data_IF_392655936866
#
_entry.id   IF_392655936866
#
_cell.length_a   1.000
_cell.length_b   1.000
_cell.length_c   1.000
_cell.angle_alpha   90.00
_cell.angle_beta   90.00
_cell.angle_gamma   90.00
#
_symmetry.space_group_name_H-M   'P 1'
#
loop_
_entity.id
_entity.type
_entity.pdbx_description
1 polymer ?
#
# COMPACT_ATOMS: atom_id res chain seq x y z
N UNK A 1 -13.47 -30.70 10.62
CA UNK A 1 -14.43 -31.06 10.29
C UNK A 1 -14.84 -32.62 10.18
N UNK A 2 -13.87 -33.56 9.56
CA UNK A 2 -14.11 -35.12 9.62
C UNK A 2 -14.04 -35.57 11.09
N UNK A 3 -13.57 -34.84 12.07
CA UNK A 3 -13.99 -35.63 13.52
C UNK A 3 -14.90 -34.88 14.03
N UNK A 4 -15.76 -33.58 14.11
CA UNK A 4 -16.75 -33.37 14.24
C UNK A 4 -17.76 -33.59 13.94
N UNK A 5 -18.38 -34.41 12.23
CA UNK A 5 -18.81 -35.08 12.08
C UNK A 5 -18.99 -36.50 12.39
N UNK A 6 -18.28 -36.90 12.87
CA UNK A 6 -17.83 -38.63 13.57
C UNK A 6 -18.46 -38.39 15.43
N UNK A 7 -18.50 -37.23 15.82
CA UNK A 7 -19.11 -36.70 17.11
C UNK A 7 -20.50 -36.75 16.84
N UNK A 8 -20.96 -36.28 15.60
CA UNK A 8 -22.32 -36.14 15.53
C UNK A 8 -23.04 -36.99 15.68
N UNK A 9 -22.62 -38.00 15.18
CA UNK A 9 -23.36 -39.13 14.51
C UNK A 9 -23.89 -39.90 15.94
N UNK A 10 -23.37 -39.44 17.26
CA UNK A 10 -23.89 -39.36 18.54
C UNK A 10 -25.26 -39.16 18.47
N UNK A 11 -25.83 -40.18 19.38
CA UNK A 11 -27.32 -39.91 19.79
C UNK A 11 -27.27 -38.65 20.52
N UNK A 12 -28.78 -37.71 20.13
CA UNK A 12 -28.46 -36.60 20.84
C UNK A 12 -27.86 -35.35 20.40
N UNK A 13 -26.33 -35.66 20.15
CA UNK A 13 -25.20 -34.32 19.57
C UNK A 13 -25.71 -33.54 18.67
N UNK A 14 -26.02 -34.34 17.67
CA UNK A 14 -26.48 -33.18 16.61
C UNK A 14 -27.93 -31.85 16.74
N UNK A 15 -28.92 -32.53 17.30
CA UNK A 15 -29.99 -31.79 18.02
C UNK A 15 -29.35 -30.71 18.38
N UNK A 16 -28.59 -31.54 19.66
CA UNK A 16 -27.97 -30.17 21.20
C UNK A 16 -27.46 -29.26 20.34
N UNK A 17 -26.20 -29.75 18.97
CA UNK A 17 -25.62 -28.78 18.62
C UNK A 17 -26.15 -27.68 17.56
N UNK A 18 -27.49 -27.76 17.13
CA UNK A 18 -28.20 -27.03 16.37
C UNK A 18 -29.11 -26.30 16.94
N UNK A 19 -29.34 -26.80 18.20
CA UNK A 19 -30.41 -25.56 19.01
C UNK A 19 -29.55 -24.44 19.11
N UNK A 20 -28.64 -25.11 20.11
CA UNK A 20 -27.42 -24.09 20.81
C UNK A 20 -26.84 -22.84 19.79
N UNK A 21 -26.27 -23.48 19.00
CA UNK A 21 -25.76 -22.40 17.84
C UNK A 21 -26.93 -22.07 17.43
N UNK A 22 -28.37 -22.59 16.99
CA UNK A 22 -29.42 -21.44 16.73
C UNK A 22 -29.11 -19.94 17.42
N UNK A 23 -29.43 -20.67 19.01
CA UNK A 23 -29.83 -19.71 19.60
C UNK A 23 -28.98 -19.18 20.18
N UNK A 24 -27.34 -18.80 19.93
CA UNK A 24 -26.44 -18.27 20.16
C UNK A 24 -25.84 -17.50 19.13
N UNK A 25 -25.94 -17.87 17.72
CA UNK A 25 -26.10 -17.27 16.54
C UNK A 25 -27.18 -16.20 16.07
N UNK A 26 -28.24 -16.18 17.33
CA UNK A 26 -28.60 -15.40 16.94
C UNK A 26 -29.84 -15.30 15.43
N UNK A 27 -29.87 -16.47 14.74
CA UNK A 27 -30.47 -16.25 13.62
C UNK A 27 -28.93 -16.14 12.19
N UNK A 28 -28.02 -15.54 12.83
CA UNK A 28 -27.35 -15.01 11.80
C UNK A 28 -26.17 -15.89 10.93
N UNK A 29 -26.17 -16.44 10.18
CA UNK A 29 -25.78 -17.80 9.34
C UNK A 29 -23.97 -17.76 9.34
N UNK A 30 -23.68 -16.37 9.09
CA UNK A 30 -21.93 -15.67 9.52
C UNK A 30 -21.83 -16.49 11.05
N UNK A 31 -22.26 -16.28 12.07
CA UNK A 31 -22.18 -16.50 13.23
C UNK A 31 -22.32 -18.08 13.98
N UNK A 32 -23.07 -18.41 13.13
CA UNK A 32 -23.28 -20.09 13.53
C UNK A 32 -22.05 -20.98 12.28
N UNK A 33 -21.06 -20.53 11.63
CA UNK A 33 -20.63 -20.64 10.14
C UNK A 33 -19.28 -20.41 11.26
N UNK A 34 -19.01 -19.71 12.05
CA UNK A 34 -17.92 -19.27 13.06
C UNK A 34 -18.01 -20.04 14.20
N UNK A 35 -18.62 -20.03 14.74
CA UNK A 35 -19.19 -21.23 16.17
C UNK A 35 -18.79 -22.63 15.56
N UNK A 36 -19.18 -23.18 14.58
CA UNK A 36 -19.28 -24.60 14.36
C UNK A 36 -17.18 -24.42 13.29
N UNK A 37 -16.92 -23.92 13.62
CA UNK A 37 -15.60 -23.38 12.95
C UNK A 37 -14.63 -23.84 14.61
N UNK A 38 -15.13 -23.07 15.34
CA UNK A 38 -14.53 -23.03 16.65
C UNK A 38 -14.70 -24.57 17.10
N UNK A 39 -16.31 -25.51 16.89
CA UNK A 39 -16.21 -27.01 17.20
C UNK A 39 -15.28 -27.65 16.54
N UNK A 40 -14.61 -27.31 15.51
CA UNK A 40 -14.08 -28.45 14.43
C UNK A 40 -12.47 -29.09 15.06
N UNK A 41 -12.00 -28.81 16.51
CA UNK A 41 -11.29 -29.21 16.95
C UNK A 41 -11.35 -30.59 18.12
N UNK A 42 -12.70 -29.90 18.86
CA UNK A 42 -13.57 -30.71 19.42
C UNK A 42 -12.70 -32.76 19.34
N UNK A 43 -12.15 -33.25 20.28
CA UNK A 43 -11.53 -34.90 19.79
C UNK A 43 -12.62 -35.46 20.56
N UNK A 44 -13.29 -35.48 21.50
CA UNK A 44 -14.27 -35.88 22.27
C UNK A 44 -15.08 -35.16 22.41
N UNK A 45 -16.94 -35.83 23.06
CA UNK A 45 -17.70 -35.53 23.25
C UNK A 45 -17.69 -34.56 24.35
N UNK A 46 -16.91 -34.68 25.06
CA UNK A 46 -16.93 -33.99 26.54
C UNK A 46 -16.44 -32.52 26.21
N UNK A 47 -15.42 -32.72 25.40
CA UNK A 47 -14.73 -31.31 24.76
C UNK A 47 -15.99 -30.51 23.70
N UNK A 48 -16.67 -30.94 23.18
CA UNK A 48 -17.52 -30.79 22.40
C UNK A 48 -19.15 -29.82 23.11
N UNK A 49 -19.41 -30.95 24.33
CA UNK A 49 -20.35 -30.31 25.43
C UNK A 49 -19.34 -29.05 25.91
N UNK A 50 -17.96 -28.80 26.08
CA UNK A 50 -17.90 -27.78 26.85
C UNK A 50 -17.58 -26.77 25.51
N UNK A 51 -17.58 -26.88 24.44
CA UNK A 51 -17.21 -25.94 23.29
C UNK A 51 -18.52 -25.29 22.93
N UNK A 52 -19.68 -26.13 23.27
CA UNK A 52 -21.33 -25.49 22.76
C UNK A 52 -21.59 -24.63 23.56
N UNK A 53 -21.02 -24.88 25.63
CA UNK A 53 -21.79 -24.42 26.30
C UNK A 53 -20.82 -22.66 26.49
N UNK A 54 -19.58 -22.89 25.88
CA UNK A 54 -18.59 -21.62 25.85
C UNK A 54 -18.77 -20.66 24.85
N UNK A 55 -19.97 -21.26 23.45
CA UNK A 55 -19.94 -20.83 22.46
C UNK A 55 -20.20 -19.03 23.05
N UNK A 56 -19.55 -17.86 21.71
CA UNK A 56 -19.93 -16.59 22.03
C UNK A 56 -21.45 -16.36 21.50
N UNK A 57 -21.99 -15.14 21.97
CA UNK A 57 -23.45 -14.90 21.55
C UNK A 57 -23.50 -13.76 20.63
N UNK A 58 -23.58 -13.79 19.56
CA UNK A 58 -23.67 -12.55 18.57
C UNK A 58 -22.53 -11.91 17.87
N UNK A 59 -22.22 -10.90 16.95
CA UNK A 59 -21.29 -11.10 16.24
C UNK A 59 -20.30 -10.53 16.72
N UNK A 60 -20.14 -9.38 17.33
CA UNK A 60 -19.20 -8.87 18.14
C UNK A 60 -18.30 -9.96 19.16
N UNK A 61 -19.24 -10.99 20.03
CA UNK A 61 -18.22 -11.64 21.17
C UNK A 61 -18.00 -13.01 20.05
N UNK A 62 -18.31 -12.97 18.92
CA UNK A 62 -17.97 -13.99 18.26
C UNK A 62 -16.61 -13.68 17.55
N UNK A 63 -16.32 -12.78 16.67
CA UNK A 63 -15.10 -12.04 16.59
C UNK A 63 -14.09 -11.60 17.81
N UNK A 64 -14.64 -11.30 18.92
CA UNK A 64 -13.64 -10.84 19.79
C UNK A 64 -12.89 -12.71 20.37
N UNK A 65 -13.69 -13.93 20.49
CA UNK A 65 -13.49 -14.78 20.66
C UNK A 65 -12.53 -15.71 19.30
N UNK A 66 -13.09 -14.82 18.20
CA UNK A 66 -11.72 -15.36 16.84
C UNK A 66 -10.52 -14.90 17.24
N UNK A 67 -10.33 -13.49 17.11
CA UNK A 67 -8.98 -12.80 17.82
C UNK A 67 -8.11 -13.56 18.89
N UNK A 68 -8.77 -14.14 19.32
CA UNK A 68 -8.94 -14.54 20.93
C UNK A 68 -7.77 -16.18 20.67
N UNK A 69 -8.75 -16.88 19.58
CA UNK A 69 -8.12 -17.93 19.16
C UNK A 69 -6.96 -18.06 18.50
N UNK A 70 -6.46 -16.26 17.36
CA UNK A 70 -5.73 -16.02 16.77
C UNK A 70 -4.36 -15.78 17.48
N UNK A 71 -4.85 -15.29 18.63
CA UNK A 71 -3.05 -14.78 19.87
C UNK A 71 -2.61 -15.84 20.37
N UNK A 72 -3.41 -17.25 20.36
CA UNK A 72 -3.17 -18.59 21.16
C UNK A 72 -2.42 -18.82 19.97
N UNK A 73 -2.37 -19.06 18.95
CA UNK A 73 -1.40 -19.63 18.16
C UNK A 73 0.11 -19.39 18.06
N UNK A 74 0.57 -20.55 17.73
CA UNK A 74 2.23 -20.47 17.45
C UNK A 74 2.69 -19.12 17.09
N UNK A 75 2.17 -18.67 15.93
CA UNK A 75 2.80 -17.58 15.15
C UNK A 75 1.38 -16.82 15.31
N UNK A 76 0.78 -15.86 15.77
CA UNK A 76 -0.44 -14.98 15.71
C UNK A 76 0.25 -13.89 14.83
N UNK A 77 1.15 -13.53 14.70
CA UNK A 77 1.48 -12.09 13.68
C UNK A 77 1.23 -12.31 12.15
N UNK A 78 1.40 -13.47 11.67
CA UNK A 78 1.06 -14.09 10.50
C UNK A 78 -0.45 -13.66 10.44
N UNK A 79 -1.22 -14.06 11.11
CA UNK A 79 -2.97 -13.81 10.74
C UNK A 79 -3.63 -12.29 10.74
N UNK A 80 -2.70 -11.68 11.76
CA UNK A 80 -2.62 -10.10 12.01
C UNK A 80 -2.59 -9.68 11.04
N UNK A 81 -1.08 -9.78 10.51
CA UNK A 81 -0.47 -9.04 9.44
C UNK A 81 -1.39 -9.21 8.30
N UNK A 82 -2.33 -10.54 7.81
CA UNK A 82 -3.21 -10.57 6.77
C UNK A 82 -4.29 -9.51 6.97
N UNK A 83 -4.70 -9.65 8.31
CA UNK A 83 -5.96 -8.75 8.72
C UNK A 83 -5.55 -7.23 8.50
N UNK A 84 -4.60 -6.75 8.77
CA UNK A 84 -4.45 -5.44 8.32
C UNK A 84 -4.56 -5.38 7.09
N UNK A 85 -3.94 -6.11 6.34
CA UNK A 85 -4.12 -5.86 4.93
C UNK A 85 -5.28 -5.88 4.26
N UNK A 86 -6.21 -6.71 4.92
CA UNK A 86 -7.70 -6.83 4.39
C UNK A 86 -8.42 -5.42 4.86
N UNK A 87 -8.21 -5.21 6.06
CA UNK A 87 -8.85 -3.96 6.54
C UNK A 87 -8.40 -2.41 5.97
N UNK A 88 -7.03 -2.79 5.58
CA UNK A 88 -6.43 -1.36 5.01
C UNK A 88 -6.31 -1.31 3.97
N UNK A 89 -5.78 -2.31 3.31
CA UNK A 89 -5.90 -2.54 1.49
C UNK A 89 -6.82 -1.19 1.07
N UNK A 90 -6.23 -0.71 -0.25
CA UNK A 90 -6.71 0.65 -0.79
C UNK A 90 -7.68 -0.29 -1.87
N UNK A 91 -7.23 -1.30 -2.66
CA UNK A 91 -7.87 -2.51 -3.79
C UNK A 91 -7.96 -3.52 -2.92
N UNK A 92 -9.13 -4.49 -3.85
CA UNK A 92 -9.27 -5.64 -3.63
C UNK A 92 -7.91 -6.49 -4.07
N UNK A 93 -7.76 -7.48 -3.41
CA UNK A 93 -6.50 -8.17 -3.44
C UNK A 93 -6.96 -9.78 -3.73
N UNK A 94 -6.03 -10.41 -4.70
CA UNK A 94 -5.77 -12.08 -4.32
C UNK A 94 -5.48 -12.41 -3.50
N UNK A 95 -5.47 -13.98 -3.47
CA UNK A 95 -5.10 -14.47 -1.96
C UNK A 95 -3.50 -14.66 -2.66
N UNK A 96 -3.04 -14.61 -3.92
CA UNK A 96 -1.49 -14.25 -4.16
C UNK A 96 -0.78 -13.28 -4.05
N UNK A 97 -1.56 -12.42 -4.41
CA UNK A 97 -0.71 -10.83 -3.49
C UNK A 97 -1.21 -10.38 -2.22
N UNK A 98 -1.91 -11.26 -1.22
CA UNK A 98 -2.26 -11.15 0.11
C UNK A 98 -0.82 -11.84 0.36
N UNK A 99 -0.55 -13.28 -0.10
CA UNK A 99 0.71 -14.00 0.21
C UNK A 99 2.32 -13.38 -0.12
N UNK A 100 2.06 -12.53 -0.64
CA UNK A 100 3.58 -11.62 -1.39
C UNK A 100 3.54 -10.45 -0.45
N UNK A 101 2.04 -9.68 -0.11
CA UNK A 101 2.52 -8.82 0.37
C UNK A 101 2.52 -9.01 1.79
N UNK A 102 2.63 -10.97 2.42
CA UNK A 102 3.34 -10.44 3.73
C UNK A 102 4.54 -11.77 3.90
N UNK A 103 5.18 -11.68 2.89
CA UNK A 103 6.31 -12.35 2.43
C UNK A 103 7.09 -10.92 2.71
N UNK A 104 6.87 -9.88 3.45
CA UNK A 104 8.15 -9.06 4.05
C UNK A 104 8.86 -9.53 5.58
N UNK A 105 10.58 -8.73 5.28
CA UNK A 105 10.88 -9.12 6.80
C UNK A 105 10.72 -7.62 7.10
N UNK A 106 9.86 -7.14 8.45
CA UNK A 106 10.04 -5.61 9.19
C UNK A 106 10.96 -5.67 9.77
N UNK A 107 12.31 -6.54 10.06
CA UNK A 107 13.71 -6.39 10.85
C UNK A 107 14.79 -5.82 9.90
N UNK A 108 14.23 -6.37 8.52
CA UNK A 108 15.49 -5.57 7.31
C UNK A 108 14.60 -5.16 6.51
N UNK A 109 13.72 -4.40 6.40
CA UNK A 109 12.90 -3.86 5.90
C UNK A 109 13.16 -4.44 4.17
N UNK A 110 12.85 -5.69 3.89
CA UNK A 110 12.68 -6.14 2.38
C UNK A 110 11.81 -7.38 2.44
N UNK A 111 11.33 -7.72 0.88
CA UNK A 111 10.89 -8.83 -0.14
C UNK A 111 11.80 -9.89 1.11
N UNK A 112 11.33 -11.16 1.37
CA UNK A 112 11.94 -12.54 1.26
C UNK A 112 10.91 -13.48 0.97
N UNK A 113 11.19 -13.98 -0.36
CA UNK A 113 10.41 -14.89 -0.65
C UNK A 113 10.56 -16.84 0.14
N UNK A 114 11.42 -16.42 0.88
CA UNK A 114 11.33 -17.76 1.67
C UNK A 114 10.24 -17.82 2.82
N UNK A 115 9.34 -16.48 3.20
CA UNK A 115 8.56 -16.00 4.06
C UNK A 115 6.93 -16.69 3.31
N UNK A 116 7.11 -16.48 1.93
CA UNK A 116 5.51 -17.18 1.06
C UNK A 116 5.01 -18.27 1.77
N UNK A 117 4.07 -18.10 2.12
CA UNK A 117 3.13 -19.00 3.34
C UNK A 117 1.54 -19.48 1.83
N UNK A 118 1.62 -20.67 2.16
CA UNK A 118 0.84 -21.71 1.21
C UNK A 118 -0.42 -20.77 1.47
N UNK A 119 -1.64 -21.05 0.35
CA UNK A 119 -2.89 -20.04 1.04
C UNK A 119 -3.73 -21.02 1.59
N UNK A 120 -3.69 -22.50 1.76
CA UNK A 120 -4.51 -22.62 2.61
C UNK A 120 -4.07 -22.96 4.44
N UNK A 121 -2.82 -22.09 4.72
CA UNK A 121 -2.83 -22.41 6.06
C UNK A 121 -2.50 -20.58 6.28
N UNK A 122 -2.32 -19.72 5.24
CA UNK A 122 -2.88 -18.19 5.49
C UNK A 122 -4.64 -18.69 5.94
N UNK A 123 -5.30 -19.31 5.12
CA UNK A 123 -6.82 -19.04 5.08
C UNK A 123 -7.08 -19.62 6.67
N UNK A 124 -6.07 -21.15 6.72
CA UNK A 124 -6.11 -21.52 8.34
C UNK A 124 -5.82 -20.94 9.32
N UNK A 125 -4.90 -20.19 9.29
CA UNK A 125 -4.58 -19.13 10.65
C UNK A 125 -5.11 -17.80 11.29
N UNK A 126 -6.00 -17.50 9.75
CA UNK A 126 -7.19 -16.40 9.96
C UNK A 126 -8.56 -16.65 10.74
N UNK A 127 -8.59 -18.48 10.93
CA UNK A 127 -9.88 -18.48 12.11
C UNK A 127 -11.23 -18.40 11.63
N UNK A 128 -11.31 -18.72 10.24
CA UNK A 128 -12.63 -17.76 9.17
C UNK A 128 -12.98 -16.56 9.42
N UNK A 129 -12.24 -15.67 9.49
CA UNK A 129 -12.22 -14.24 9.40
C UNK A 129 -12.26 -13.61 7.96
N UNK A 130 -11.74 -14.57 7.07
CA UNK A 130 -11.67 -14.22 5.83
C UNK A 130 -11.95 -15.32 5.14
N UNK A 131 -12.38 -15.08 3.32
CA UNK A 131 -13.03 -15.99 3.10
C UNK A 131 -12.19 -16.02 0.69
N UNK A 132 -12.15 -16.79 0.43
CA UNK A 132 -11.63 -17.08 -0.92
C UNK A 132 -12.73 -16.53 -1.89
N UNK A 133 -12.94 -15.99 -2.90
CA UNK A 133 -13.91 -15.81 -3.91
C UNK A 133 -13.33 -17.21 -4.88
N UNK A 134 -14.33 -18.09 -5.12
CA UNK A 134 -13.83 -19.16 -6.07
C UNK A 134 -13.42 -18.77 -7.59
N UNK A 135 -13.92 -17.90 -7.96
CA UNK A 135 -13.87 -17.67 -9.49
C UNK A 135 -12.39 -16.48 -9.44
N UNK A 136 -12.63 -15.75 -8.55
CA UNK A 136 -11.78 -14.50 -8.79
C UNK A 136 -10.37 -14.26 -8.10
N UNK A 137 -10.49 -15.32 -7.11
CA UNK A 137 -9.39 -15.88 -6.32
C UNK A 137 -9.24 -14.27 -5.53
N UNK A 138 -10.23 -13.63 -5.03
CA UNK A 138 -9.92 -12.31 -4.43
C UNK A 138 -10.35 -12.99 -2.88
N UNK A 139 -9.39 -12.29 -1.82
CA UNK A 139 -9.72 -12.61 -0.60
C UNK A 139 -10.54 -11.52 -0.04
N UNK A 140 -11.49 -11.90 1.11
CA UNK A 140 -12.54 -10.96 1.70
C UNK A 140 -12.36 -11.35 3.48
N UNK A 141 -12.47 -9.99 4.26
CA UNK A 141 -12.97 -10.22 5.33
C UNK A 141 -14.23 -11.14 5.19
N UNK A 142 -14.43 -11.79 6.37
CA UNK A 142 -15.78 -13.12 5.71
C UNK A 142 -17.21 -12.06 6.07
N UNK A 143 -17.06 -10.72 6.61
CA UNK A 143 -17.87 -9.64 6.84
C UNK A 143 -17.88 -8.26 6.73
N UNK A 144 -18.59 -7.50 6.10
CA UNK A 144 -18.60 -5.97 6.03
C UNK A 144 -18.30 -5.60 7.60
N UNK A 145 -19.13 -5.92 8.28
CA UNK A 145 -18.65 -5.20 9.53
C UNK A 145 -17.82 -6.16 10.66
N UNK A 146 -17.18 -6.59 9.58
CA UNK A 146 -15.63 -7.43 10.36
C UNK A 146 -14.82 -6.45 10.58
N UNK A 147 -15.00 -5.45 9.70
CA UNK A 147 -13.35 -4.29 9.31
C UNK A 147 -13.88 -3.28 10.47
N UNK A 148 -14.89 -2.78 10.89
CA UNK A 148 -15.06 -2.37 12.57
C UNK A 148 -14.88 -2.45 13.59
N UNK A 149 -14.96 -3.98 13.63
CA UNK A 149 -14.29 -4.54 15.08
C UNK A 149 -12.54 -4.77 15.00
N UNK A 150 -12.15 -5.03 13.48
CA UNK A 150 -10.91 -5.52 13.44
C UNK A 150 -9.65 -4.16 13.75
N UNK A 151 -10.35 -3.26 13.49
CA UNK A 151 -9.85 -1.99 12.87
C UNK A 151 -8.78 -0.63 14.00
N UNK A 152 -9.65 -1.42 15.31
CA UNK A 152 -9.02 -0.66 16.34
C UNK A 152 -8.60 -1.82 17.06
N UNK A 153 -9.04 -2.57 17.01
CA UNK A 153 -8.34 -4.20 17.74
C UNK A 153 -6.49 -4.39 16.99
N UNK A 154 -6.23 -3.94 15.61
CA UNK A 154 -5.19 -4.49 15.24
C UNK A 154 -4.35 -3.46 15.26
N UNK A 155 -5.12 -1.85 15.45
CA UNK A 155 -4.15 -0.78 16.28
C UNK A 155 -3.49 -0.80 17.24
N UNK A 156 -3.33 -1.65 17.93
CA UNK A 156 -2.94 -2.11 19.10
C UNK A 156 -1.40 -2.65 18.97
N UNK A 157 -1.56 -3.56 18.15
CA UNK A 157 0.18 -4.11 17.29
C UNK A 157 0.29 -3.40 16.61
N UNK A 158 -0.38 -2.99 15.67
CA UNK A 158 0.13 -2.15 14.20
C UNK A 158 -0.40 -0.40 14.31
N UNK A 159 -0.04 0.50 15.03
CA UNK A 159 0.03 1.58 15.08
C UNK A 159 -0.36 2.23 14.04
N UNK A 160 0.13 2.39 13.05
CA UNK A 160 0.79 3.20 11.43
C UNK A 160 0.31 2.38 10.70
N UNK A 161 -1.01 0.99 10.71
CA UNK A 161 -0.78 0.36 8.86
C UNK A 161 -0.49 0.99 7.87
N UNK A 162 -0.67 2.57 7.56
CA UNK A 162 -0.12 2.21 6.23
C UNK A 162 1.20 2.53 6.03
N UNK A 163 1.41 2.86 6.82
CA UNK A 163 2.94 2.42 7.18
C UNK A 163 3.83 1.44 6.24
N UNK A 164 3.37 0.07 7.07
CA UNK A 164 3.97 -1.28 7.44
C UNK A 164 3.43 -1.28 6.04
N UNK A 165 2.46 -1.22 5.16
CA UNK A 165 1.94 -1.72 3.56
C UNK A 165 2.65 -0.89 2.34
N UNK A 166 3.17 0.74 3.29
CA UNK A 166 3.72 1.30 1.99
C UNK A 166 5.10 0.51 2.02
N UNK A 167 5.82 0.45 2.97
CA UNK A 167 7.00 -0.22 3.21
C UNK A 167 7.15 -1.41 2.70
N UNK A 168 6.33 -2.34 2.75
CA UNK A 168 5.71 -3.69 1.98
C UNK A 168 5.77 -3.70 0.27
N UNK A 169 4.81 -2.84 -0.17
CA UNK A 169 4.88 -2.72 -1.33
C UNK A 169 6.41 -2.05 -1.95
N UNK A 170 7.02 -0.92 -1.27
CA UNK A 170 8.60 -0.31 -1.72
C UNK A 170 9.23 -1.64 -1.80
N UNK A 171 9.58 -2.33 -0.68
CA UNK A 171 10.19 -3.69 -0.36
C UNK A 171 10.45 -4.49 -1.99
N UNK A 172 8.90 -4.80 -2.22
CA UNK A 172 8.46 -5.72 -3.17
C UNK A 172 8.91 -4.99 -4.64
N UNK A 173 8.61 -3.81 -4.63
CA UNK A 173 9.29 -2.84 -6.04
C UNK A 173 10.94 -2.94 -6.10
N UNK A 174 11.42 -2.63 -5.15
CA UNK A 174 13.05 -2.99 -4.90
C UNK A 174 13.38 -3.73 -5.30
N UNK A 175 12.77 -5.13 -4.78
CA UNK A 175 12.99 -6.57 -5.32
C UNK A 175 13.10 -6.88 -6.65
N UNK A 176 11.94 -5.97 -7.13
CA UNK A 176 11.83 -6.31 -8.82
C UNK A 176 12.31 -5.35 -9.99
N UNK A 177 13.12 -4.43 -8.68
CA UNK A 177 14.45 -3.63 -9.56
C UNK A 177 13.74 -2.36 -10.08
N UNK A 178 12.50 -1.83 -9.93
CA UNK A 178 12.22 -0.90 -10.02
C UNK A 178 12.29 0.54 -9.99
N UNK A 179 13.55 0.64 -8.75
CA UNK A 179 13.96 1.57 -8.24
C UNK A 179 14.86 2.20 -9.49
N UNK A 180 15.52 1.10 -10.85
CA UNK A 180 16.30 1.57 -11.24
C UNK A 180 15.78 0.40 -12.84
N UNK A 181 15.18 0.87 -13.44
CA UNK A 181 14.54 0.26 -14.37
C UNK A 181 15.62 0.01 -15.14
N UNK A 182 16.66 -0.22 -16.03
CA UNK A 182 17.67 0.16 -17.02
C UNK A 182 16.75 -0.61 -18.23
N UNK A 183 15.89 -1.85 -18.58
CA UNK A 183 15.64 -1.84 -20.12
C UNK A 183 14.72 -0.91 -20.25
N UNK A 184 14.42 -0.75 -21.92
CA UNK A 184 13.30 -0.30 -22.20
C UNK A 184 11.94 -1.25 -22.28
N UNK A 185 10.84 -0.34 -21.35
CA UNK A 185 9.76 -1.08 -21.48
C UNK A 185 9.07 -0.63 -23.10
N UNK A 186 8.73 -1.66 -23.77
CA UNK A 186 8.06 -1.53 -24.91
C UNK A 186 6.37 -0.88 -24.56
N UNK A 187 6.08 0.16 -25.74
CA UNK A 187 4.64 0.68 -25.18
C UNK A 187 3.37 -0.55 -24.98
N UNK A 188 3.20 -2.01 -25.37
CA UNK A 188 2.52 -2.85 -25.49
C UNK A 188 2.87 -3.70 -23.97
N UNK A 189 3.72 -3.66 -22.72
CA UNK A 189 4.50 -4.11 -21.73
C UNK A 189 3.25 -4.01 -20.36
N UNK A 190 2.69 -2.80 -20.67
CA UNK A 190 2.34 -1.78 -19.04
C UNK A 190 1.02 -3.28 -18.49
N UNK A 191 0.06 -3.75 -19.45
CA UNK A 191 -0.72 -4.74 -18.56
C UNK A 191 0.00 -5.97 -18.41
N UNK A 192 1.13 -6.38 -19.19
CA UNK A 192 1.68 -7.49 -19.07
C UNK A 192 2.40 -8.11 -17.96
N UNK A 193 3.07 -6.42 -17.36
CA UNK A 193 4.15 -7.10 -16.32
C UNK A 193 3.67 -7.05 -15.29
N UNK A 194 2.59 -6.36 -14.69
CA UNK A 194 1.61 -6.08 -13.75
C UNK A 194 0.81 -7.51 -13.68
N UNK A 195 0.35 -8.20 -14.78
CA UNK A 195 -0.65 -9.51 -15.06
C UNK A 195 0.97 -10.79 -14.91
N UNK A 196 1.82 -10.87 -14.85
CA UNK A 196 2.76 -11.76 -14.82
C UNK A 196 3.31 -11.93 -13.28
N UNK A 197 3.43 -10.19 -12.96
CA UNK A 197 3.85 -10.50 -11.44
C UNK A 197 2.77 -10.16 -10.46
N UNK A 198 2.67 -11.33 -9.55
CA UNK A 198 1.84 -11.02 -8.50
C UNK A 198 2.00 -10.10 -7.76
N UNK A 199 1.16 -8.81 -6.83
CA UNK A 199 1.57 -8.38 -6.27
C UNK A 199 1.89 -7.02 -6.29
N UNK A 200 2.70 -6.76 -7.72
CA UNK A 200 3.48 -6.44 -8.29
C UNK A 200 2.72 -4.88 -8.41
N UNK A 201 1.35 -4.80 -9.22
CA UNK A 201 0.71 -4.27 -9.23
C UNK A 201 0.08 -3.26 -8.39
N UNK A 202 -0.32 -4.02 -7.52
CA UNK A 202 -1.09 -3.43 -6.43
C UNK A 202 0.21 -2.52 -5.65
N UNK A 203 1.89 -2.68 -5.22
CA UNK A 203 2.91 -2.35 -5.47
C UNK A 203 3.09 -0.88 -5.67
N UNK A 204 2.92 -1.00 -6.95
CA UNK A 204 3.00 0.23 -8.11
C UNK A 204 2.21 1.11 -7.71
N UNK A 205 0.72 0.61 -7.70
CA UNK A 205 0.10 1.91 -7.67
C UNK A 205 -0.30 2.24 -6.67
N UNK A 206 -0.20 1.27 -4.97
CA UNK A 206 -0.40 1.62 -3.93
C UNK A 206 0.55 2.47 -3.08
N UNK A 207 2.04 1.84 -3.22
CA UNK A 207 2.75 2.53 -2.26
C UNK A 207 2.44 3.73 -1.78
N UNK A 208 2.40 4.84 -2.66
CA UNK A 208 2.41 6.25 -1.94
C UNK A 208 1.19 6.62 -2.13
N UNK A 209 -0.34 6.20 -2.19
CA UNK A 209 -1.25 6.50 -1.80
C UNK A 209 -1.49 6.30 -0.13
N UNK A 210 -0.57 4.93 0.42
CA UNK A 210 -0.75 4.26 1.71
C UNK A 210 0.47 5.49 2.42
N UNK A 211 1.53 5.66 1.70
CA UNK A 211 2.81 6.67 2.47
C UNK A 211 2.09 8.41 2.61
N UNK A 212 1.24 8.57 1.89
CA UNK A 212 0.36 9.85 2.16
C UNK A 212 -0.30 9.94 3.48
N UNK A 213 -0.92 8.75 3.11
CA UNK A 213 -2.40 8.30 4.23
C UNK A 213 -1.55 8.10 6.20
N UNK A 214 -0.09 8.06 5.55
CA UNK A 214 0.44 8.13 7.16
C UNK A 214 1.20 9.60 8.20
N UNK A 215 1.20 9.62 9.09
CA UNK A 215 0.98 10.80 9.78
C UNK A 215 2.47 11.90 9.61
N UNK A 216 3.32 10.87 9.00
CA UNK A 216 4.61 11.54 8.62
C UNK A 216 4.95 10.58 6.88
N UNK A 217 5.87 11.09 6.47
CA UNK A 217 6.52 10.52 5.11
C UNK A 217 7.54 8.84 5.95
N UNK A 218 6.77 7.73 5.72
CA UNK A 218 7.79 7.23 6.17
C UNK A 218 9.27 6.75 5.72
N UNK A 219 10.12 6.34 6.82
CA UNK A 219 11.48 6.40 6.37
C UNK A 219 11.83 5.36 4.94
N UNK A 220 11.16 3.79 4.85
CA UNK A 220 11.12 2.95 3.34
C UNK A 220 10.75 4.11 2.36
N UNK A 221 9.45 4.91 2.08
CA UNK A 221 9.45 5.74 1.34
C UNK A 221 10.28 6.88 0.83
N UNK A 222 11.01 7.58 1.74
CA UNK A 222 11.73 8.27 1.47
C UNK A 222 13.38 8.18 0.86
N UNK A 223 13.67 6.88 1.49
CA UNK A 223 14.85 5.85 1.02
C UNK A 223 14.33 5.93 -0.23
N UNK A 224 13.37 4.91 -0.66
CA UNK A 224 12.72 4.60 -1.74
C UNK A 224 12.99 5.18 -3.29
N UNK A 225 12.62 6.64 -2.80
CA UNK A 225 12.57 7.64 -3.94
C UNK A 225 14.10 8.62 -4.33
N UNK A 226 14.63 8.04 -2.62
CA UNK A 226 16.00 9.06 -3.56
C UNK A 226 16.98 7.94 -4.13
N UNK A 227 16.63 6.65 -4.68
CA UNK A 227 16.96 5.16 -4.96
C UNK A 227 16.83 5.03 -6.11
N UNK A 228 15.52 5.92 -6.22
CA UNK A 228 14.59 6.10 -8.11
C UNK A 228 15.57 6.74 -9.02
N UNK A 229 16.22 6.04 -9.80
CA UNK A 229 16.53 6.63 -10.97
C UNK A 229 15.75 6.62 -12.53
N UNK A 230 15.60 5.44 -12.67
CA UNK A 230 14.84 5.05 -13.95
C UNK A 230 13.92 4.42 -13.63
N UNK A 231 12.67 5.03 -12.29
CA UNK A 231 11.19 4.90 -11.96
C UNK A 231 10.39 4.33 -13.23
N UNK A 232 9.87 3.57 -13.33
CA UNK A 232 8.54 3.88 -14.51
C UNK A 232 7.07 4.39 -13.79
N UNK A 233 6.76 5.42 -14.63
CA UNK A 233 5.70 6.77 -14.32
C UNK A 233 4.65 6.06 -15.14
N UNK A 234 3.34 5.39 -14.63
CA UNK A 234 2.61 5.62 -15.98
C UNK A 234 1.43 6.69 -15.88
N UNK A 235 1.07 7.46 -16.84
CA UNK A 235 0.36 8.31 -16.77
C UNK A 235 -0.55 8.52 -17.58
N UNK A 236 -2.22 8.86 -17.73
CA UNK A 236 -3.04 8.82 -18.70
C UNK A 236 -2.78 9.30 -20.28
N UNK A 237 -1.65 10.24 -20.44
CA UNK A 237 -1.23 10.60 -21.49
C UNK A 237 0.25 10.29 -22.34
N UNK A 238 1.09 9.82 -21.52
CA UNK A 238 2.69 9.22 -21.53
C UNK A 238 2.54 8.62 -20.71
N UNK A 239 3.72 7.70 -21.17
CA UNK A 239 4.81 6.96 -20.25
C UNK A 239 5.72 7.62 -19.92
N UNK A 240 6.38 7.79 -18.81
CA UNK A 240 7.65 8.29 -18.39
C UNK A 240 8.50 7.45 -17.55
N UNK A 241 9.64 6.69 -18.55
CA UNK A 241 10.16 5.66 -18.40
C UNK A 241 11.52 5.72 -17.37
N UNK A 242 12.20 7.00 -17.88
CA UNK A 242 13.11 7.45 -17.04
C UNK A 242 12.64 8.75 -15.99
N UNK A 243 12.12 8.29 -14.84
CA UNK A 243 11.79 9.35 -13.92
C UNK A 243 12.74 9.17 -12.26
N UNK A 244 13.09 10.24 -12.35
CA UNK A 244 14.47 10.30 -11.36
C UNK A 244 13.71 10.49 -9.81
N UNK A 245 14.46 10.33 -8.70
CA UNK A 245 13.99 10.63 -7.69
C UNK A 245 13.09 11.47 -7.53
N UNK A 246 13.08 13.32 -7.97
CA UNK A 246 12.32 14.11 -8.00
C UNK A 246 11.55 14.37 -8.82
N UNK A 247 11.10 13.80 -9.91
CA UNK A 247 10.05 13.11 -10.97
C UNK A 247 8.98 12.31 -9.93
N UNK A 248 9.49 11.55 -9.22
CA UNK A 248 8.84 10.31 -8.62
C UNK A 248 7.87 10.91 -7.61
N UNK A 249 8.89 11.73 -6.55
CA UNK A 249 7.90 12.83 -5.78
C UNK A 249 7.38 13.31 -6.50
N UNK A 250 7.20 14.07 -7.13
CA UNK A 250 6.22 15.20 -7.74
C UNK A 250 4.86 14.26 -8.24
N UNK A 251 5.06 13.56 -9.08
CA UNK A 251 4.05 12.45 -9.78
C UNK A 251 3.30 11.86 -8.66
N UNK A 252 3.77 11.62 -7.35
CA UNK A 252 2.90 10.39 -6.28
C UNK A 252 2.66 11.73 -5.05
N UNK A 253 2.81 12.37 -5.71
CA UNK A 253 2.77 13.66 -5.07
C UNK A 253 2.92 13.83 -2.83
N UNK A 254 4.05 13.75 -2.98
CA UNK A 254 4.95 13.73 -1.96
C UNK A 254 5.77 15.19 -1.39
N UNK A 255 5.10 15.98 -1.84
CA UNK A 255 5.48 17.11 -1.40
C UNK A 255 6.17 17.65 -0.11
N UNK A 256 5.70 16.93 0.95
CA UNK A 256 6.21 17.31 2.03
C UNK A 256 7.50 16.96 2.15
N UNK A 257 7.67 15.95 1.49
CA UNK A 257 9.23 15.21 1.15
C UNK A 257 10.42 15.88 0.56
N UNK A 258 9.51 16.54 -0.70
CA UNK A 258 10.57 17.87 -1.46
C UNK A 258 10.78 18.96 -0.77
N UNK A 259 9.72 19.55 0.27
CA UNK A 259 10.09 20.35 0.74
C UNK A 259 11.07 20.48 2.25
N UNK A 260 11.05 18.89 2.52
CA UNK A 260 12.19 18.75 3.67
C UNK A 260 13.45 18.62 3.00
N UNK A 261 13.62 18.26 1.63
CA UNK A 261 14.57 18.05 0.96
C UNK A 261 15.38 19.50 0.43
N UNK A 262 14.66 20.33 0.22
CA UNK A 262 14.98 21.38 -0.26
C UNK A 262 15.01 22.84 0.77
N UNK A 263 14.59 22.25 2.20
CA UNK A 263 14.81 23.41 3.34
C UNK A 263 16.19 23.17 3.56
N UNK A 264 16.44 24.35 3.63
CA UNK A 264 18.20 25.41 3.68
C UNK A 264 18.09 24.97 5.38
N UNK A 265 17.10 25.62 5.92
CA UNK A 265 17.32 25.98 7.23
C UNK A 265 17.89 24.24 8.33
N UNK A 266 17.89 23.10 7.47
CA UNK A 266 17.87 21.82 8.40
C UNK A 266 19.51 21.35 7.91
N UNK A 267 20.55 21.20 8.50
CA UNK A 267 21.85 20.70 8.14
C UNK A 267 21.71 19.70 7.28
N UNK A 268 20.91 18.69 7.05
CA UNK A 268 20.84 17.89 6.46
C UNK A 268 20.37 17.59 5.53
N UNK A 269 19.71 18.81 4.82
CA UNK A 269 19.14 18.96 3.61
C UNK A 269 20.64 19.04 2.67
N UNK A 270 21.67 20.42 2.87
CA UNK A 270 22.95 20.49 1.83
C UNK A 270 23.44 19.01 1.47
N UNK A 271 23.45 18.25 1.98
CA UNK A 271 24.27 16.78 1.68
C UNK A 271 23.24 16.03 0.81
N UNK A 272 22.10 16.25 0.80
CA UNK A 272 20.93 15.27 0.03
C UNK A 272 21.20 16.00 -1.54
N UNK A 273 20.88 17.56 -1.45
CA UNK A 273 20.89 18.85 -2.87
C UNK A 273 22.06 17.87 -3.81
N UNK A 274 23.35 17.91 -2.85
CA UNK A 274 24.49 17.57 -3.82
C UNK A 274 24.10 16.27 -4.56
N UNK A 275 23.61 15.32 -4.17
CA UNK A 275 22.95 13.84 -5.22
C UNK A 275 21.97 14.62 -6.42
N UNK A 276 21.27 15.37 -5.78
CA UNK A 276 19.70 15.54 -6.85
C UNK A 276 19.99 16.59 -7.93
N UNK A 277 19.95 15.73 -8.86
CA UNK A 277 19.77 17.05 -10.17
C UNK A 277 18.13 17.68 -10.28
N UNK A 278 18.41 19.32 -9.91
CA UNK A 278 16.99 19.68 -10.06
C UNK A 278 16.39 19.65 -11.19
N UNK A 279 17.74 19.97 -12.34
CA UNK A 279 17.29 20.02 -13.93
C UNK A 279 17.21 18.17 -14.43
N UNK A 280 17.17 17.37 -13.45
CA UNK A 280 17.39 16.03 -14.17
C UNK A 280 15.95 16.51 -15.11
N UNK A 281 15.95 15.36 -16.19
CA UNK A 281 15.44 14.58 -17.45
C UNK A 281 14.88 13.68 -17.46
N UNK A 282 13.18 13.49 -17.80
CA UNK A 282 13.13 12.13 -18.58
C UNK A 282 13.10 11.75 -19.60
N UNK A 283 12.88 10.80 -20.32
CA UNK A 283 13.19 10.57 -21.81
C UNK A 283 12.72 11.64 -22.95
N UNK A 284 11.26 12.10 -22.14
CA UNK A 284 10.83 13.14 -22.73
C UNK A 284 11.14 14.16 -22.51
N UNK A 285 12.28 14.94 -21.58
CA UNK A 285 12.36 15.92 -21.36
C UNK A 285 12.30 16.66 -20.45
N UNK A 286 10.91 16.13 -19.74
CA UNK A 286 10.50 16.69 -18.71
C UNK A 286 11.83 16.58 -17.29
N UNK A 287 11.59 18.10 -16.66
CA UNK A 287 12.19 18.46 -15.47
C UNK A 287 11.21 18.15 -14.38
N UNK A 288 11.36 18.25 -12.93
CA UNK A 288 10.41 17.77 -11.82
C UNK A 288 9.94 19.82 -11.87
N UNK A 289 10.52 20.48 -12.45
CA UNK A 289 9.91 21.64 -12.40
C UNK A 289 8.38 21.57 -13.47
N UNK A 290 8.81 21.07 -14.31
CA UNK A 290 7.95 20.26 -15.64
C UNK A 290 6.18 20.10 -14.42
N UNK A 291 6.98 18.98 -14.01
CA UNK A 291 5.91 18.18 -13.50
C UNK A 291 5.28 19.25 -12.29
N UNK A 292 5.81 19.85 -11.05
CA UNK A 292 5.60 20.55 -10.23
C UNK A 292 4.38 21.92 -11.46
N UNK A 293 4.84 22.06 -12.18
CA UNK A 293 3.76 23.47 -12.95
C UNK A 293 2.60 22.55 -13.62
N UNK A 294 2.89 21.24 -14.01
CA UNK A 294 1.59 20.27 -14.87
C UNK A 294 0.40 20.17 -13.94
N UNK A 295 0.82 20.15 -12.61
CA UNK A 295 0.27 19.41 -11.13
C UNK A 295 -0.38 20.84 -10.25
N UNK A 296 0.06 21.92 -10.74
CA UNK A 296 -0.11 23.54 -10.10
C UNK A 296 0.31 23.38 -8.88
N UNK A 297 1.30 22.59 -8.46
CA UNK A 297 1.64 22.30 -6.88
C UNK A 297 3.05 23.77 -6.85
N UNK A 298 2.16 24.78 -6.75
CA UNK A 298 2.70 26.40 -6.62
C UNK A 298 4.06 26.33 -5.64
N UNK A 299 3.82 25.94 -4.91
CA UNK A 299 4.72 26.09 -3.19
C UNK A 299 5.98 24.85 -3.99
N UNK A 300 6.02 23.60 -4.19
CA UNK A 300 7.13 23.19 -4.78
C UNK A 300 7.66 24.00 -5.67
N UNK A 301 6.73 24.78 -6.85
CA UNK A 301 7.68 25.95 -7.79
C UNK A 301 8.31 26.30 -7.06
N UNK A 302 7.56 27.41 -5.85
CA UNK A 302 8.84 28.11 -5.20
C UNK A 302 10.28 27.57 -5.45
N UNK A 303 9.62 26.48 -3.93
CA UNK A 303 11.04 26.06 -3.18
C UNK A 303 11.73 25.56 -4.25
N UNK A 304 11.71 24.81 -5.78
CA UNK A 304 12.87 24.44 -6.64
C UNK A 304 12.94 26.46 -7.31
N UNK A 305 12.56 26.80 -7.75
CA UNK A 305 12.61 28.33 -7.82
C UNK A 305 13.96 29.17 -7.26
N UNK A 306 13.88 28.75 -6.18
CA UNK A 306 14.98 29.60 -5.02
C UNK A 306 16.31 28.08 -4.95
N UNK A 307 16.17 27.24 -5.27
CA UNK A 307 17.69 26.17 -5.90
C UNK A 307 18.51 26.97 -6.35
N UNK A 308 20.01 27.31 -6.19
CA UNK A 308 20.87 27.08 -6.80
C UNK A 308 20.60 26.89 -8.48
N UNK A 309 20.77 27.13 -9.20
CA UNK A 309 21.48 26.65 -10.72
C UNK A 309 20.14 25.93 -11.41
N UNK A 310 19.14 26.39 -10.62
CA UNK A 310 17.25 25.94 -11.74
C UNK A 310 17.26 26.45 -12.74
N UNK A 311 17.20 25.63 -13.98
CA UNK A 311 16.98 26.17 -15.15
C UNK A 311 15.33 26.26 -15.38
N UNK A 312 14.57 27.13 -15.38
CA UNK A 312 13.16 27.45 -15.41
C UNK A 312 12.26 27.43 -17.18
N UNK A 313 13.66 27.59 -17.97
CA UNK A 313 13.34 27.96 -19.19
C UNK A 313 13.68 26.37 -20.30
N UNK A 314 14.18 25.12 -19.99
CA UNK A 314 14.24 23.99 -20.14
C UNK A 314 12.98 23.63 -20.96
N UNK A 315 13.01 23.56 -22.36
CA UNK A 315 11.67 22.70 -22.77
C UNK A 315 11.94 21.11 -23.06
N UNK A 316 10.37 21.00 -22.93
CA UNK A 316 10.55 19.38 -23.30
C UNK A 316 10.76 18.72 -24.66
N UNK A 317 10.78 17.88 -25.37
CA UNK A 317 11.22 17.45 -26.67
C UNK A 317 10.11 17.69 -27.48
N UNK A 318 9.43 18.44 -27.32
CA UNK A 318 8.56 19.02 -27.93
C UNK A 318 8.07 20.88 -28.10
N UNK A 319 9.15 21.60 -27.60
CA UNK A 319 9.42 22.53 -27.35
C UNK A 319 8.65 23.18 -26.03
N UNK A 320 7.84 22.40 -24.79
CA UNK A 320 6.85 23.29 -24.01
C UNK A 320 7.84 23.36 -22.68
N UNK A 321 7.72 24.58 -22.25
CA UNK A 321 8.72 24.75 -21.05
C UNK A 321 7.31 24.67 -19.83
N UNK A 322 8.08 24.86 -18.53
CA UNK A 322 7.20 24.65 -17.62
C UNK A 322 6.33 25.82 -17.18
N UNK A 323 6.57 26.89 -17.86
CA UNK A 323 5.15 28.00 -17.62
C UNK A 323 4.61 28.42 -18.93
N UNK A 324 4.53 27.40 -20.30
CA UNK A 324 3.39 26.87 -21.03
C UNK A 324 2.54 25.82 -20.43
N UNK A 325 3.24 24.52 -19.94
CA UNK A 325 2.25 23.42 -19.33
C UNK A 325 1.25 24.27 -17.97
N UNK A 326 1.93 25.17 -17.12
CA UNK A 326 1.18 25.83 -16.26
C UNK A 326 0.34 26.35 -17.09
N UNK A 327 0.45 27.27 -18.12
CA UNK A 327 -0.64 28.37 -18.17
C UNK A 327 -1.97 27.15 -19.70
N UNK A 328 -1.37 26.21 -19.83
CA UNK A 328 -2.25 25.22 -20.61
C UNK A 328 -3.15 24.47 -19.60
N UNK A 329 -2.52 24.21 -18.44
CA UNK A 329 -3.43 23.06 -17.47
C UNK A 329 -4.14 24.81 -16.53
N UNK A 330 -3.59 26.11 -16.48
CA UNK A 330 -4.57 27.48 -16.10
C UNK A 330 -4.49 27.36 -14.90
N UNK A 331 -2.85 26.92 -14.07
CA UNK A 331 -2.70 26.91 -12.77
C UNK A 331 -1.61 28.35 -12.61
N UNK A 332 -3.01 29.59 -12.35
CA UNK A 332 -2.55 30.89 -12.51
C UNK A 332 -1.56 31.41 -11.18
N UNK A 333 -1.18 30.98 -10.03
CA UNK A 333 -0.74 31.25 -9.32
C UNK A 333 0.79 31.06 -9.93
N UNK A 334 0.80 29.69 -10.29
CA UNK A 334 1.89 29.05 -11.01
C UNK A 334 2.73 29.75 -11.89
N UNK A 335 1.58 30.15 -13.01
CA UNK A 335 2.12 30.95 -13.95
C UNK A 335 2.61 32.54 -13.52
N UNK A 336 2.22 33.17 -12.57
CA UNK A 336 2.90 34.38 -12.04
C UNK A 336 4.00 34.21 -11.35
N UNK A 337 4.53 33.15 -10.43
CA UNK A 337 5.75 32.93 -9.85
C UNK A 337 6.73 32.48 -10.83
N UNK A 338 6.06 32.21 -12.16
CA UNK A 338 7.32 31.36 -13.15
C UNK A 338 7.72 32.64 -14.19
N UNK A 339 6.06 33.48 -14.38
CA UNK A 339 6.87 34.92 -14.82
C UNK A 339 7.60 35.99 -14.11
N UNK A 340 7.61 35.88 -13.18
CA UNK A 340 8.46 36.80 -12.09
C UNK A 340 9.80 36.26 -12.29
N UNK A 341 10.53 35.54 -12.22
CA UNK A 341 11.98 35.03 -12.54
C UNK A 341 12.51 35.08 -13.57
N UNK A 342 11.69 35.02 -14.90
CA UNK A 342 11.91 35.35 -16.15
C UNK A 342 11.72 37.07 -16.82
N UNK A 343 10.99 37.17 -15.97
CA UNK A 343 11.43 38.88 -16.38
C UNK A 343 12.57 39.20 -15.74
N UNK A 344 12.64 38.73 -14.43
CA UNK A 344 14.48 39.28 -13.63
C UNK A 344 15.46 38.81 -14.76
N UNK A 345 15.46 37.47 -15.08
CA UNK A 345 16.54 37.20 -16.22
C UNK A 345 16.87 37.59 -17.25
N UNK A 346 15.83 38.80 -17.91
CA UNK A 346 15.74 39.65 -19.15
C UNK A 346 15.98 40.62 -18.88
N UNK A 347 15.64 41.14 -17.48
CA UNK A 347 16.61 42.45 -17.29
C UNK A 347 17.91 42.74 -16.63
N UNK A 348 18.53 41.82 -16.13
CA UNK A 348 19.83 41.18 -15.91
C UNK A 348 20.33 40.91 -17.34
N UNK A 349 19.88 39.83 -18.22
CA UNK A 349 20.81 39.75 -19.24
C UNK A 349 21.14 41.30 -20.44
N UNK A 350 20.39 42.40 -20.56
CA UNK A 350 20.13 43.63 -21.20
C UNK A 350 21.21 44.38 -20.44
N UNK A 351 21.91 44.10 -19.69
CA UNK A 351 22.67 45.05 -18.49
C UNK A 351 24.29 44.79 -18.66
N UNK A 352 25.10 43.65 -19.37
CA UNK A 352 26.08 43.30 -19.67
C UNK A 352 26.30 43.69 -21.43
#
# INVERSE_FOLDING_TARGET
MKMLAKLLEQDGMREMLFQEVLTKSSGMFLVASLQLDMLGSCLNIRDLRAGLEQLPKGVEAMYASTMERIEHQADPSLAKLALVWLVHALESMTIDDLRHALAFDPVRSKYDPELLVDADSLVSVCCGLITLEPQSKLVRLVHYTAKDFLEPYLRNDYPEPHDLIASSCIAYLMHCGFHDMQDNIPGDYEDSIFDENQFLGYSHRQWAPHSRLCTSVPPATADFIFQCRHFPIFEEDYDLLDSGSLHVAEAYGLQTLLRDWFDQSRSSSFALLHNLDVNARTDYGYTPLHFASRLGHTETVRVLLDVEGIDVHYPDIRGITPLMIASENGHVETVKLLLAVVDIEHVNATNN
#
